data_IF_022962882690
#
_entry.id   IF_022962882690
#
_cell.length_a   1.000
_cell.length_b   1.000
_cell.length_c   1.000
_cell.angle_alpha   90.00
_cell.angle_beta   90.00
_cell.angle_gamma   90.00
#
_symmetry.space_group_name_H-M   'P 1'
#
loop_
_entity.id
_entity.type
_entity.pdbx_description
1 polymer ?
#
# COMPACT_ATOMS: atom_id res chain seq x y z
N UNK A 1 13.11 17.46 -8.76
CA UNK A 1 12.36 16.77 -8.47
C UNK A 1 12.29 15.49 -9.12
N UNK A 2 12.29 14.42 -7.91
CA UNK A 2 12.77 13.23 -8.08
C UNK A 2 12.76 12.00 -9.00
N UNK A 3 11.45 12.43 -9.51
CA UNK A 3 10.93 11.93 -11.12
C UNK A 3 11.76 12.32 -12.21
N UNK A 4 12.45 13.55 -12.42
CA UNK A 4 13.81 13.10 -13.19
C UNK A 4 14.74 12.39 -13.51
N UNK A 5 15.10 12.06 -12.76
CA UNK A 5 16.04 11.15 -12.56
C UNK A 5 15.84 9.34 -13.39
N UNK A 6 14.21 9.36 -13.09
CA UNK A 6 14.12 8.08 -13.40
C UNK A 6 13.20 8.05 -14.49
N UNK A 7 12.78 9.58 -15.39
CA UNK A 7 12.44 9.42 -16.46
C UNK A 7 12.55 8.86 -17.61
N UNK A 8 14.09 8.56 -18.13
CA UNK A 8 14.32 7.68 -19.03
C UNK A 8 14.33 6.33 -18.42
N UNK A 9 14.15 5.77 -17.16
CA UNK A 9 14.14 4.33 -16.78
C UNK A 9 13.13 3.59 -17.80
N UNK A 10 13.04 2.60 -18.63
CA UNK A 10 11.79 1.61 -19.03
C UNK A 10 10.65 1.49 -18.03
N UNK A 11 9.89 1.89 -19.35
CA UNK A 11 8.01 1.66 -18.52
C UNK A 11 8.00 2.71 -16.81
N UNK A 12 8.72 3.91 -17.43
CA UNK A 12 8.12 4.75 -16.48
C UNK A 12 7.02 5.43 -17.00
N UNK A 13 5.97 5.85 -16.04
CA UNK A 13 6.02 5.75 -14.71
C UNK A 13 5.52 4.61 -14.10
N UNK A 14 5.73 3.82 -14.61
CA UNK A 14 5.93 2.08 -13.99
C UNK A 14 4.87 1.47 -13.57
N UNK A 15 3.48 2.14 -14.76
CA UNK A 15 2.28 1.76 -14.55
C UNK A 15 1.77 -0.06 -14.74
N UNK A 16 2.58 -0.56 -15.15
CA UNK A 16 2.38 -2.20 -15.54
C UNK A 16 3.55 -2.78 -14.21
N UNK A 17 3.69 -1.93 -13.15
CA UNK A 17 4.39 -2.82 -11.72
C UNK A 17 3.58 -4.26 -11.11
N UNK A 18 2.13 -4.03 -11.70
CA UNK A 18 1.61 -5.94 -10.85
C UNK A 18 1.72 -6.72 -12.07
N UNK A 19 2.46 -6.37 -13.09
CA UNK A 19 2.36 -7.21 -14.19
C UNK A 19 3.91 -7.33 -14.55
N UNK A 20 4.75 -6.74 -14.09
CA UNK A 20 5.99 -6.67 -14.85
C UNK A 20 7.09 -6.52 -13.51
N UNK A 21 7.57 -7.69 -13.15
CA UNK A 21 8.56 -7.50 -12.67
C UNK A 21 9.92 -6.54 -12.63
N UNK A 22 10.21 -5.89 -13.64
CA UNK A 22 11.04 -5.28 -13.36
C UNK A 22 10.48 -3.81 -13.54
N UNK A 23 9.22 -3.36 -13.70
CA UNK A 23 8.63 -2.13 -13.55
C UNK A 23 8.33 -1.91 -12.05
N UNK A 24 7.96 -3.25 -11.38
CA UNK A 24 8.15 -3.19 -9.92
C UNK A 24 8.94 -3.25 -9.00
N UNK A 25 10.30 -3.47 -9.43
CA UNK A 25 11.17 -2.95 -9.04
C UNK A 25 12.09 -1.79 -9.30
N UNK A 26 11.95 -1.24 -10.35
CA UNK A 26 11.98 0.39 -10.48
C UNK A 26 10.97 1.33 -9.72
N UNK A 27 9.65 0.99 -9.94
CA UNK A 27 9.31 1.56 -8.18
C UNK A 27 9.89 1.67 -6.99
N UNK A 28 10.06 0.35 -6.51
CA UNK A 28 10.74 0.14 -5.20
C UNK A 28 11.89 1.00 -5.53
N UNK A 29 12.56 1.18 -6.48
CA UNK A 29 14.44 1.96 -6.29
C UNK A 29 13.18 3.41 -6.21
N UNK A 30 13.02 4.06 -6.95
CA UNK A 30 12.03 5.43 -7.07
C UNK A 30 11.46 5.52 -5.41
N UNK A 31 10.85 5.08 -5.13
CA UNK A 31 10.45 5.01 -3.52
C UNK A 31 11.53 4.93 -2.41
N UNK A 32 12.72 4.00 -2.73
CA UNK A 32 13.65 4.20 -1.97
C UNK A 32 14.69 5.35 -2.00
N UNK A 33 14.51 5.88 -3.45
CA UNK A 33 15.22 7.04 -3.33
C UNK A 33 14.33 8.05 -3.14
N UNK A 34 13.17 8.20 -3.07
CA UNK A 34 12.58 9.47 -2.49
C UNK A 34 13.07 9.90 -0.92
N UNK A 35 13.06 8.25 -0.30
CA UNK A 35 12.61 8.34 1.44
C UNK A 35 14.29 8.99 1.84
N UNK A 36 15.36 8.28 1.06
CA UNK A 36 16.37 8.74 1.44
C UNK A 36 16.50 9.96 1.17
N UNK A 37 15.30 11.12 0.69
CA UNK A 37 16.34 12.00 0.19
C UNK A 37 15.66 13.34 1.57
N UNK A 38 14.34 12.29 2.16
CA UNK A 38 13.91 13.43 2.78
C UNK A 38 15.14 13.28 4.43
N UNK A 39 15.08 14.75 4.52
CA UNK A 39 15.89 15.36 5.59
C UNK A 39 16.10 14.35 7.44
N UNK A 40 14.46 14.17 7.76
CA UNK A 40 14.22 13.25 8.38
C UNK A 40 14.58 11.87 8.61
N UNK A 41 14.58 11.31 7.48
CA UNK A 41 14.62 10.03 7.37
C UNK A 41 16.37 9.52 7.29
N UNK A 42 16.83 8.74 8.54
CA UNK A 42 17.77 8.54 8.92
C UNK A 42 17.52 6.76 8.60
N UNK A 43 18.44 6.20 7.68
CA UNK A 43 18.24 5.17 7.48
C UNK A 43 18.87 3.78 7.64
N UNK A 44 19.49 4.44 8.88
CA UNK A 44 20.24 2.94 9.99
C UNK A 44 18.89 3.21 11.30
N UNK A 45 18.07 3.60 11.56
CA UNK A 45 17.06 3.47 12.62
C UNK A 45 15.79 2.35 11.54
N UNK A 46 15.67 2.54 10.83
CA UNK A 46 15.05 1.99 9.51
C UNK A 46 15.01 0.27 9.14
N UNK A 47 14.66 -0.96 9.33
CA UNK A 47 14.86 -2.47 9.23
C UNK A 47 13.26 -3.14 8.63
N UNK A 48 14.05 -3.45 7.46
CA UNK A 48 12.74 -4.05 6.84
C UNK A 48 11.97 -5.32 7.84
N UNK A 49 10.68 -5.07 7.59
CA UNK A 49 9.56 -5.79 8.41
C UNK A 49 9.64 -7.51 7.60
N UNK A 50 10.18 -8.40 8.90
CA UNK A 50 10.32 -9.96 8.54
C UNK A 50 8.72 -10.29 8.17
N UNK A 51 8.63 -11.10 6.99
CA UNK A 51 7.31 -11.59 7.18
C UNK A 51 7.22 -12.53 5.58
N UNK A 52 6.60 -13.81 5.92
CA UNK A 52 6.66 -14.32 4.15
C UNK A 52 6.42 -13.47 3.21
N UNK A 53 7.11 -13.68 2.27
CA UNK A 53 7.57 -12.90 0.88
C UNK A 53 6.27 -13.52 -0.23
N UNK A 54 5.34 -12.81 -0.33
CA UNK A 54 4.42 -12.97 -1.76
C UNK A 54 4.29 -12.19 -2.44
N UNK A 55 5.93 -12.25 -3.54
CA UNK A 55 6.09 -11.39 -4.56
C UNK A 55 4.62 -10.93 -5.35
N UNK A 56 4.17 -12.08 -5.76
CA UNK A 56 2.71 -11.83 -6.91
C UNK A 56 1.59 -11.00 -6.42
N UNK A 57 1.31 -11.13 -4.87
CA UNK A 57 0.52 -10.29 -3.86
C UNK A 57 1.20 -8.95 -3.75
N UNK A 58 2.35 -8.44 -3.51
CA UNK A 58 3.07 -7.28 -3.69
C UNK A 58 2.86 -6.94 -4.70
N UNK A 59 3.31 -7.18 -5.74
CA UNK A 59 3.30 -6.56 -7.31
C UNK A 59 1.79 -6.42 -7.60
N UNK A 60 0.47 -7.19 -7.20
CA UNK A 60 -0.65 -7.01 -7.15
C UNK A 60 -1.37 -5.26 -6.33
N UNK A 61 -0.86 -5.59 -4.74
CA UNK A 61 -1.24 -4.54 -4.35
C UNK A 61 0.07 -3.33 -4.81
N UNK A 62 0.15 -3.38 -5.20
CA UNK A 62 1.64 -1.97 -5.71
C UNK A 62 2.66 -1.72 -4.26
N UNK A 63 2.93 -2.82 -3.17
CA UNK A 63 3.37 -3.17 -1.63
C UNK A 63 4.64 -3.18 -1.89
N UNK A 64 5.37 -1.49 -2.55
CA UNK A 64 6.83 -1.94 -2.76
C UNK A 64 7.96 -1.49 -1.39
N UNK A 65 7.37 -1.12 -0.72
CA UNK A 65 8.53 -0.72 0.82
C UNK A 65 7.77 -1.54 2.32
N UNK A 66 7.94 -1.64 3.34
CA UNK A 66 7.49 -1.97 4.59
C UNK A 66 8.76 -1.81 5.23
N UNK A 67 9.07 -1.04 6.02
CA UNK A 67 10.30 -0.89 6.92
C UNK A 67 9.54 -0.24 7.79
N UNK A 68 10.30 -0.29 9.35
CA UNK A 68 9.82 -0.42 10.80
C UNK A 68 11.09 0.67 11.69
N UNK A 69 10.45 1.74 12.25
CA UNK A 69 11.81 2.01 13.57
C UNK A 69 11.23 1.51 15.10
N UNK A 70 12.01 0.56 15.02
CA UNK A 70 11.27 0.12 16.46
C UNK A 70 11.72 0.97 18.07
N UNK A 71 12.89 2.02 17.58
CA UNK A 71 12.66 3.21 18.69
C UNK A 71 11.71 4.13 18.51
N UNK A 72 10.96 4.52 17.68
CA UNK A 72 9.52 5.12 17.62
C UNK A 72 9.25 4.82 17.23
N UNK A 73 8.89 3.33 17.52
CA UNK A 73 7.35 2.97 17.75
C UNK A 73 6.76 3.04 16.31
N UNK A 74 7.54 3.08 15.07
CA UNK A 74 7.06 3.56 13.44
C UNK A 74 7.17 2.48 12.87
N UNK A 75 5.73 2.53 11.76
CA UNK A 75 6.32 1.43 10.52
C UNK A 75 5.84 2.65 9.15
N UNK A 76 6.55 1.82 8.14
CA UNK A 76 5.99 2.77 6.71
C UNK A 76 5.81 1.75 5.96
N UNK A 77 4.62 1.67 5.34
CA UNK A 77 4.28 0.57 4.29
C UNK A 77 4.20 1.69 3.21
N UNK A 78 4.91 1.42 2.01
CA UNK A 78 4.39 2.00 0.54
C UNK A 78 3.68 1.28 -0.52
N UNK A 79 2.87 1.96 -0.69
CA UNK A 79 2.41 1.27 -2.14
C UNK A 79 2.60 2.28 -3.31
N UNK A 80 2.86 1.93 -4.95
CA UNK A 80 2.85 2.54 -5.92
C UNK A 80 1.62 2.52 -6.28
N UNK A 81 1.25 3.31 -6.91
CA UNK A 81 -0.31 3.10 -7.58
C UNK A 81 -0.10 3.27 -9.19
N UNK A 82 -1.17 3.29 -9.58
CA UNK A 82 -1.45 3.34 -11.62
C UNK A 82 -2.86 3.34 -11.57
N UNK A 83 -3.22 3.34 -12.66
CA UNK A 83 -4.81 3.87 -12.58
C UNK A 83 -4.93 1.99 -13.44
N UNK A 84 -3.91 1.76 -14.07
CA UNK A 84 -4.39 0.15 -14.56
C UNK A 84 -4.21 -0.78 -13.26
N UNK A 85 -3.03 -0.65 -12.48
CA UNK A 85 -2.61 -1.39 -11.33
C UNK A 85 -4.43 -1.51 -10.13
N UNK A 86 -4.98 -0.38 -10.11
CA UNK A 86 -6.20 -0.28 -9.60
C UNK A 86 -7.12 -1.41 -10.16
N UNK A 87 -6.92 -1.38 -11.74
CA UNK A 87 -8.23 -2.21 -12.24
C UNK A 87 -7.97 -3.95 -11.95
N UNK A 88 -6.42 -3.77 -11.56
CA UNK A 88 -6.36 -5.34 -12.00
C UNK A 88 -6.47 -5.64 -10.58
N UNK A 89 -6.08 -4.98 -9.04
CA UNK A 89 -6.46 -5.49 -8.35
C UNK A 89 -7.76 -5.51 -7.91
N UNK A 90 -8.54 -4.57 -8.60
CA UNK A 90 -10.50 -5.32 -8.27
C UNK A 90 -10.89 -5.97 -9.07
N UNK A 91 -10.29 -6.43 -10.44
CA UNK A 91 -10.24 -8.05 -10.76
C UNK A 91 -10.09 -9.26 -9.79
N UNK A 92 -8.57 -8.98 -9.35
CA UNK A 92 -8.20 -10.01 -8.67
C UNK A 92 -9.15 -10.62 -7.26
N UNK A 93 -9.80 -8.98 -6.95
CA UNK A 93 -10.81 -8.34 -5.66
C UNK A 93 -11.94 -9.55 -6.09
N UNK A 94 -12.55 -9.35 -7.24
CA UNK A 94 -13.63 -9.96 -7.50
C UNK A 94 -13.91 -10.62 -8.94
N UNK A 95 -12.98 -11.94 -8.40
CA UNK A 95 -13.12 -13.13 -8.86
C UNK A 95 -14.57 -14.05 -8.92
N UNK A 96 -14.63 -14.65 -9.78
CA UNK A 96 -16.01 -15.54 -9.68
C UNK A 96 -16.35 -16.29 -8.27
N UNK A 97 -17.54 -16.42 -8.06
CA UNK A 97 -17.72 -16.80 -7.06
C UNK A 97 -18.14 -18.22 -7.11
N UNK A 98 -17.20 -19.16 -6.07
CA UNK A 98 -17.00 -20.46 -6.10
C UNK A 98 -18.29 -21.34 -6.27
N UNK A 99 -19.06 -21.80 -7.02
CA UNK A 99 -20.01 -22.71 -7.04
C UNK A 99 -20.79 -23.60 -5.79
N UNK A 100 -20.28 -23.68 -5.03
CA UNK A 100 -20.38 -23.95 -3.81
C UNK A 100 -20.81 -23.41 -2.50
N UNK A 101 -20.13 -21.81 -2.78
CA UNK A 101 -20.96 -20.60 -2.05
C UNK A 101 -21.81 -20.44 -2.83
N UNK A 102 -21.89 -20.07 -3.66
CA UNK A 102 -23.68 -19.49 -4.60
C UNK A 102 -24.55 -20.41 -4.24
N UNK A 103 -24.62 -22.06 -4.35
CA UNK A 103 -25.43 -23.03 -3.53
C UNK A 103 -25.25 -22.65 -1.76
N UNK A 104 -24.60 -22.39 -1.23
CA UNK A 104 -24.80 -21.93 -0.04
C UNK A 104 -25.71 -20.08 0.18
N UNK A 105 -25.64 -19.70 -0.67
CA UNK A 105 -26.03 -18.39 -0.58
C UNK A 105 -27.67 -18.72 -1.11
N UNK A 106 -28.11 -19.53 -1.88
CA UNK A 106 -29.20 -19.91 -2.73
C UNK A 106 -30.22 -20.60 -1.28
N UNK A 107 -29.66 -21.61 -1.11
CA UNK A 107 -30.04 -22.40 0.22
C UNK A 107 -30.22 -21.64 1.45
N UNK A 108 -30.02 -20.87 1.20
CA UNK A 108 -30.34 -19.56 2.93
C UNK A 108 -31.61 -18.69 2.46
N UNK A 109 -31.57 -18.43 1.21
CA UNK A 109 -32.46 -17.66 0.55
C UNK A 109 -31.93 -16.29 0.06
N UNK A 110 -31.00 -16.03 0.04
CA UNK A 110 -30.16 -15.01 -0.26
C UNK A 110 -30.55 -15.02 -2.04
N UNK A 111 -30.72 -14.12 -2.54
CA UNK A 111 -30.55 -13.93 -4.10
C UNK A 111 -29.27 -13.27 -4.41
N UNK A 112 -28.49 -13.77 -5.17
CA UNK A 112 -27.35 -13.30 -5.66
C UNK A 112 -27.72 -12.91 -7.52
N UNK A 113 -27.56 -11.50 -7.00
CA UNK A 113 -27.59 -11.25 -9.06
C UNK A 113 -25.93 -11.92 -9.59
N UNK A 114 -26.46 -11.50 -11.38
CA UNK A 114 -25.89 -12.46 -12.44
C UNK A 114 -24.36 -11.52 -12.17
N UNK A 115 -24.19 -10.59 -11.69
CA UNK A 115 -23.04 -9.53 -11.46
C UNK A 115 -22.20 -10.77 -10.20
N UNK A 116 -22.38 -10.94 -9.11
CA UNK A 116 -21.93 -11.41 -8.02
C UNK A 116 -21.50 -13.15 -8.50
N UNK A 117 -22.33 -14.03 -9.14
CA UNK A 117 -22.33 -15.26 -9.99
C UNK A 117 -21.02 -14.95 -10.36
N UNK A 118 -20.15 -14.35 -11.36
CA UNK A 118 -19.59 -14.08 -12.43
C UNK A 118 -18.12 -13.13 -12.21
N UNK A 119 -17.20 -13.87 -13.11
CA UNK A 119 -15.88 -12.90 -12.78
C UNK A 119 -16.26 -11.66 -13.61
N UNK A 120 -15.62 -9.88 -12.32
CA UNK A 120 -15.75 -8.92 -12.90
C UNK A 120 -14.86 -8.60 -14.71
N UNK A 121 -15.98 -8.08 -15.19
CA UNK A 121 -15.00 -7.66 -16.73
C UNK A 121 -13.93 -6.76 -16.38
N UNK A 122 -13.07 -6.32 -17.52
CA UNK A 122 -12.12 -5.30 -17.08
C UNK A 122 -13.01 -4.03 -17.57
N UNK A 123 -13.99 -3.96 -18.68
CA UNK A 123 -15.09 -2.61 -18.65
C UNK A 123 -15.70 -1.99 -17.42
N UNK A 124 -16.23 -3.23 -16.57
CA UNK A 124 -16.99 -2.92 -15.53
C UNK A 124 -15.43 -2.12 -14.37
N UNK A 125 -14.64 -2.89 -14.04
CA UNK A 125 -13.49 -2.45 -12.93
C UNK A 125 -13.12 -0.88 -13.64
N UNK A 126 -13.09 -0.77 -14.85
CA UNK A 126 -12.53 0.41 -16.10
C UNK A 126 -13.42 1.57 -15.08
N UNK A 127 -14.90 1.12 -15.66
CA UNK A 127 -16.09 2.25 -14.99
C UNK A 127 -15.91 2.43 -12.97
N UNK A 128 -15.72 1.84 -12.80
CA UNK A 128 -15.79 1.81 -11.07
C UNK A 128 -14.37 2.74 -11.04
N UNK A 129 -13.34 2.26 -11.87
CA UNK A 129 -12.14 3.15 -11.79
C UNK A 129 -12.25 4.68 -11.64
N UNK A 130 -12.39 4.82 -12.82
CA UNK A 130 -12.92 6.24 -13.12
C UNK A 130 -13.60 7.52 -12.22
N UNK A 131 -14.41 6.67 -11.52
CA UNK A 131 -14.89 7.40 -9.95
C UNK A 131 -14.46 7.43 -8.82
N UNK A 132 -14.10 6.18 -8.49
CA UNK A 132 -13.01 5.96 -7.46
C UNK A 132 -11.63 6.37 -7.31
N UNK A 133 -11.03 6.24 -8.36
CA UNK A 133 -9.38 6.62 -8.65
C UNK A 133 -9.15 7.41 -7.88
N UNK A 134 -8.67 7.54 -7.08
CA UNK A 134 -7.67 8.74 -6.02
C UNK A 134 -6.04 8.51 -6.38
N UNK A 135 -5.37 9.08 -6.92
CA UNK A 135 -3.81 8.78 -7.43
C UNK A 135 -2.81 9.16 -6.29
N UNK A 136 -3.48 9.66 -5.81
CA UNK A 136 -2.99 9.59 -3.65
C UNK A 136 -4.24 9.41 -2.17
N UNK A 137 -3.70 8.60 -1.66
CA UNK A 137 -3.69 8.37 0.02
C UNK A 137 -2.75 8.06 0.93
N UNK A 138 -3.28 8.65 2.14
CA UNK A 138 -2.42 8.08 2.97
C UNK A 138 -3.10 8.38 4.25
N UNK A 139 -2.42 7.79 5.17
CA UNK A 139 -2.96 7.69 6.33
C UNK A 139 -2.58 6.91 7.24
N UNK A 140 -2.95 7.22 8.74
CA UNK A 140 -1.75 6.48 9.81
C UNK A 140 -2.89 5.78 11.02
N UNK A 141 -2.46 4.91 10.62
CA UNK A 141 -3.29 3.54 12.09
C UNK A 141 -2.78 3.28 13.36
N UNK A 142 -3.10 3.12 14.59
CA UNK A 142 -2.45 1.78 15.12
C UNK A 142 -2.35 0.68 15.29
N UNK A 143 -0.97 -0.04 14.82
CA UNK A 143 -1.08 -1.61 15.01
C UNK A 143 -0.20 -1.90 16.10
N UNK A 144 0.06 -3.27 16.18
CA UNK A 144 0.66 -3.68 17.17
C UNK A 144 1.66 -4.50 16.27
N UNK A 145 2.91 -4.95 17.12
CA UNK A 145 3.91 -6.05 16.32
C UNK A 145 4.48 -6.67 17.49
N UNK A 146 4.99 -7.75 16.96
CA UNK A 146 5.25 -9.32 18.60
C UNK A 146 7.02 -8.71 18.43
N UNK A 147 6.69 -8.26 19.61
CA UNK A 147 8.65 -8.43 19.29
C UNK A 147 8.58 -9.83 20.44
N UNK A 148 10.20 -10.33 19.59
CA UNK A 148 10.50 -11.92 20.05
C UNK A 148 11.26 -11.70 21.17
N UNK A 149 10.93 -12.01 22.46
CA UNK A 149 12.02 -12.00 23.81
C UNK A 149 11.61 -13.21 24.78
N UNK A 150 12.53 -14.12 24.33
CA UNK A 150 12.98 -15.52 24.78
C UNK A 150 12.54 -15.45 26.50
N UNK A 151 12.76 -14.52 26.80
CA UNK A 151 12.79 -13.95 28.66
C UNK A 151 11.32 -13.88 29.30
N UNK A 152 10.39 -13.87 28.28
CA UNK A 152 9.12 -13.52 28.65
C UNK A 152 8.57 -14.97 28.73
N UNK A 153 7.13 -15.65 29.06
CA UNK A 153 6.84 -16.51 29.04
C UNK A 153 6.18 -16.92 27.79
N UNK A 154 5.41 -16.03 27.10
CA UNK A 154 5.18 -16.04 25.86
C UNK A 154 5.96 -16.23 24.87
N UNK A 155 7.71 -16.14 24.66
CA UNK A 155 8.49 -16.04 23.89
C UNK A 155 8.42 -14.77 23.20
N UNK A 156 7.87 -13.70 23.68
CA UNK A 156 7.40 -12.13 22.87
C UNK A 156 6.41 -11.37 23.97
N UNK A 157 6.21 -10.16 23.28
CA UNK A 157 5.19 -9.51 23.49
C UNK A 157 4.51 -8.62 22.39
N UNK A 158 3.33 -8.07 22.34
CA UNK A 158 2.76 -6.83 21.32
C UNK A 158 3.22 -4.99 21.80
N UNK A 159 3.84 -4.79 20.82
CA UNK A 159 4.33 -3.92 20.86
C UNK A 159 3.35 -2.78 19.99
N UNK A 160 2.84 -1.66 20.35
CA UNK A 160 2.27 -0.65 19.88
C UNK A 160 2.71 0.17 19.13
N UNK A 161 2.56 0.50 17.88
CA UNK A 161 3.25 1.15 16.88
C UNK A 161 1.74 1.92 16.57
N UNK A 162 2.48 3.43 15.29
CA UNK A 162 1.64 4.01 14.59
C UNK A 162 2.09 3.22 12.97
N UNK A 163 1.39 3.15 12.00
CA UNK A 163 1.80 2.34 10.64
C UNK A 163 1.12 3.60 9.68
N UNK A 164 2.08 4.44 8.93
CA UNK A 164 1.74 5.13 8.07
C UNK A 164 1.32 4.47 7.00
N UNK A 165 0.30 3.99 6.22
CA UNK A 165 -0.16 3.21 5.19
C UNK A 165 0.05 4.53 4.26
N UNK A 166 0.57 4.81 2.63
CA UNK A 166 0.74 5.27 2.03
C UNK A 166 0.66 5.01 0.56
N UNK A 167 -0.38 5.03 -0.21
CA UNK A 167 -0.43 4.97 -1.43
C UNK A 167 -0.27 6.07 -2.72
N UNK A 168 0.37 5.63 -3.58
CA UNK A 168 0.95 7.15 -4.47
C UNK A 168 0.83 6.72 -5.85
N UNK A 169 0.91 7.45 -6.64
CA UNK A 169 1.42 7.64 -7.99
C UNK A 169 2.97 8.17 -7.76
N UNK A 170 3.65 8.06 -8.97
CA UNK A 170 4.73 8.36 -9.89
C UNK A 170 4.52 9.32 -10.27
N UNK A 171 3.95 10.54 -10.06
CA UNK A 171 3.52 11.75 -10.72
C UNK A 171 3.92 13.49 -10.13
N UNK A 172 3.90 14.26 -10.41
CA UNK A 172 4.04 15.21 -9.93
C UNK A 172 3.32 16.08 -9.21
N UNK A 173 2.21 15.72 -8.74
CA UNK A 173 1.14 16.35 -7.89
C UNK A 173 1.39 15.35 -6.91
N UNK A 174 1.30 13.79 -7.04
CA UNK A 174 1.37 12.80 -5.81
C UNK A 174 2.83 12.31 -4.87
N UNK A 175 3.72 12.43 -6.02
CA UNK A 175 4.99 13.37 -5.66
C UNK A 175 4.96 14.38 -4.40
N UNK A 176 4.65 15.46 -4.48
CA UNK A 176 4.86 16.54 -3.71
C UNK A 176 3.94 15.93 -2.16
N UNK A 177 2.62 15.06 -2.45
CA UNK A 177 1.60 14.95 -1.25
C UNK A 177 2.48 13.81 -0.77
N UNK A 178 3.03 12.99 -1.17
CA UNK A 178 3.71 11.99 -0.54
C UNK A 178 4.93 12.00 0.20
N UNK A 179 5.88 12.96 0.05
CA UNK A 179 7.26 13.89 0.37
C UNK A 179 6.50 14.56 1.51
N UNK A 180 5.50 15.01 1.78
CA UNK A 180 4.87 15.96 2.61
C UNK A 180 4.26 15.09 4.02
N UNK A 181 3.78 13.79 3.22
CA UNK A 181 3.05 12.95 4.52
C UNK A 181 4.04 12.39 5.20
N UNK A 182 5.19 11.95 4.42
CA UNK A 182 6.44 11.31 4.91
C UNK A 182 6.96 12.34 5.95
N UNK A 183 6.98 13.61 5.63
CA UNK A 183 7.70 14.08 6.42
C UNK A 183 7.00 15.00 7.46
N UNK A 184 5.70 14.62 7.85
CA UNK A 184 4.76 14.87 8.73
C UNK A 184 4.96 13.39 9.67
N UNK A 185 5.10 12.00 9.18
CA UNK A 185 5.07 10.65 9.71
C UNK A 185 6.37 10.94 10.28
N UNK A 186 7.47 11.29 10.21
CA UNK A 186 8.86 10.95 10.16
C UNK A 186 9.14 11.79 11.38
N UNK A 187 8.77 13.08 11.68
CA UNK A 187 8.81 13.73 13.05
C UNK A 187 8.66 13.22 13.99
N UNK A 188 9.33 13.86 15.02
CA UNK A 188 9.54 12.83 16.55
C UNK A 188 7.94 13.43 16.86
N UNK A 189 7.39 12.03 17.95
CA UNK A 189 6.16 11.88 18.64
C UNK A 189 5.44 11.28 17.90
N UNK A 190 4.33 11.24 18.36
CA UNK A 190 2.67 10.37 17.70
C UNK A 190 2.42 11.39 16.46
N UNK A 191 2.65 10.52 15.37
CA UNK A 191 1.87 10.97 14.04
C UNK A 191 0.40 10.48 13.53
N UNK A 192 -0.25 10.08 14.37
CA UNK A 192 -1.30 9.59 14.10
C UNK A 192 -2.56 11.17 13.54
N UNK A 193 -2.54 11.77 14.58
CA UNK A 193 -3.43 13.07 14.31
C UNK A 193 -2.85 14.02 13.40
N UNK A 194 -1.52 14.35 13.08
CA UNK A 194 -0.99 15.08 12.50
C UNK A 194 -0.69 14.65 11.26
N UNK A 195 -0.58 13.47 10.80
CA UNK A 195 -0.95 13.10 9.04
C UNK A 195 -2.35 13.23 8.81
N UNK A 196 -3.32 12.36 9.77
CA UNK A 196 -4.51 12.50 9.39
C UNK A 196 -5.16 13.55 9.29
N UNK A 197 -4.66 14.60 10.07
CA UNK A 197 -5.57 15.95 9.70
C UNK A 197 -5.52 16.51 8.53
N UNK A 198 -4.28 16.27 7.86
CA UNK A 198 -3.95 16.70 6.26
C UNK A 198 -4.47 15.83 5.55
N UNK A 199 -4.78 14.79 5.54
CA UNK A 199 -5.03 14.04 4.12
C UNK A 199 -6.02 12.36 4.67
N UNK A 200 -6.61 12.71 5.68
CA UNK A 200 -7.79 12.11 5.86
C UNK A 200 -9.29 13.34 6.13
N UNK A 201 -9.73 13.43 4.87
CA UNK A 201 -10.99 14.51 4.87
C UNK A 201 -11.45 13.61 5.93
N UNK A 202 -12.23 14.76 7.15
CA UNK A 202 -13.22 13.97 8.15
C UNK A 202 -14.55 13.80 7.20
N UNK A 203 -14.93 12.15 8.19
CA UNK A 203 -16.02 11.79 7.76
C UNK A 203 -17.17 12.78 7.44
#
# INVERSE_FOLDING_TARGET
MFLELFKDTPGYPFEEYFRSTEQFFAAQQYWLHLLRQLKSFVESDWGGVIRPVNLKEDMLTGKVIWIRNQSDKKEIVLQTLSFEGSINELLDSNDAMEPEFIEKFENIGTELDDRQKREMTYDEAMEIEKSEYSGFSAWVETSDYFHADPSTSGGGYDVPIERLILTSEISETAEQKAIQALDLFLQPGPAMVRVNSVFSPDD
#
